data_IF_204629374800
#
_entry.id   IF_204629374800
#
_cell.length_a   1.000
_cell.length_b   1.000
_cell.length_c   1.000
_cell.angle_alpha   90.00
_cell.angle_beta   90.00
_cell.angle_gamma   90.00
#
_symmetry.space_group_name_H-M   'P 1'
#
loop_
_entity.id
_entity.type
_entity.pdbx_description
1 polymer ?
#
# COMPACT_ATOMS: atom_id res chain seq x y z
N UNK A 1 1.16 -6.15 32.52
CA UNK A 1 -0.06 -7.10 31.66
C UNK A 1 -1.01 -6.24 30.52
N UNK A 2 -0.99 -6.70 29.99
CA UNK A 2 -1.43 -6.09 28.74
C UNK A 2 -2.78 -6.78 28.81
N UNK A 3 -4.21 -5.66 28.27
CA UNK A 3 -4.85 -5.73 28.45
C UNK A 3 -5.43 -5.29 26.96
N UNK A 4 -6.55 -6.83 26.12
CA UNK A 4 -6.83 -6.31 24.84
C UNK A 4 -8.42 -6.24 24.90
N UNK A 5 -8.98 -5.08 24.28
CA UNK A 5 -10.35 -5.00 24.33
C UNK A 5 -10.96 -4.51 23.12
N UNK A 6 -12.29 -4.67 22.46
CA UNK A 6 -12.55 -4.51 21.33
C UNK A 6 -13.99 -3.66 21.68
N UNK A 7 -14.18 -1.99 21.32
CA UNK A 7 -15.14 -1.36 21.51
C UNK A 7 -15.91 -1.10 20.39
N UNK A 8 -17.27 -0.37 20.64
CA UNK A 8 -17.35 0.52 19.08
C UNK A 8 -17.06 1.72 18.91
N UNK A 9 -17.20 2.11 17.78
CA UNK A 9 -16.67 3.86 17.31
C UNK A 9 -17.47 4.62 18.37
N UNK A 10 -18.45 4.43 19.13
CA UNK A 10 -19.01 5.29 20.22
C UNK A 10 -18.36 5.20 21.95
N UNK A 11 -17.10 3.97 21.62
CA UNK A 11 -16.70 4.25 22.72
C UNK A 11 -17.13 2.41 23.54
N UNK A 12 -16.45 2.32 24.57
CA UNK A 12 -16.95 1.13 25.38
C UNK A 12 -16.55 0.91 26.79
N UNK A 13 -17.18 0.43 27.36
CA UNK A 13 -16.60 0.11 29.00
C UNK A 13 -15.86 -1.08 28.91
N UNK A 14 -14.32 -0.63 29.60
CA UNK A 14 -13.11 -1.33 29.63
C UNK A 14 -12.74 -1.91 31.54
N UNK A 15 -12.81 -2.43 31.91
CA UNK A 15 -12.80 -3.17 33.46
C UNK A 15 -11.35 -3.67 33.89
N UNK A 16 -10.54 -2.92 34.04
CA UNK A 16 -9.21 -3.01 34.57
C UNK A 16 -8.96 -2.43 35.96
N UNK A 17 -7.72 -3.30 36.35
CA UNK A 17 -7.43 -2.76 37.65
C UNK A 17 -6.49 -1.88 37.61
N UNK A 18 -7.19 -0.89 38.89
CA UNK A 18 -6.14 0.39 39.29
C UNK A 18 -4.52 0.37 39.25
N UNK A 19 -4.15 1.15 38.77
CA UNK A 19 -2.65 1.04 38.20
C UNK A 19 -2.25 2.31 36.76
N UNK A 20 -1.10 2.21 36.28
CA UNK A 20 -0.61 3.28 35.72
C UNK A 20 -0.54 2.77 33.67
N UNK A 21 -1.11 2.86 33.12
CA UNK A 21 -1.34 2.16 31.27
C UNK A 21 -0.64 3.21 30.63
N UNK A 22 -0.36 2.80 29.06
CA UNK A 22 -0.56 3.12 28.14
C UNK A 22 -1.55 2.40 27.38
N UNK A 23 -2.25 3.37 26.59
CA UNK A 23 -3.24 3.07 25.43
C UNK A 23 -2.48 3.11 24.17
N UNK A 24 -2.67 1.73 23.39
CA UNK A 24 -2.29 1.92 21.75
C UNK A 24 -3.99 1.55 21.03
N UNK A 25 -4.63 2.10 20.30
CA UNK A 25 -5.79 1.98 19.44
C UNK A 25 -5.52 2.13 18.19
N UNK A 26 -6.86 1.48 17.76
CA UNK A 26 -6.40 1.83 16.14
C UNK A 26 -7.71 0.89 15.64
N UNK A 27 -8.28 0.98 14.54
CA UNK A 27 -9.52 0.50 13.75
C UNK A 27 -9.34 -1.18 13.79
N UNK A 28 -10.42 -1.61 14.54
CA UNK A 28 -10.36 -3.91 13.84
C UNK A 28 -10.79 -3.83 12.77
N UNK A 29 -10.99 -5.46 12.24
CA UNK A 29 -11.71 -6.12 11.46
C UNK A 29 -11.57 -5.67 10.20
N UNK A 30 -9.67 -5.92 9.95
CA UNK A 30 -9.74 -5.49 8.26
C UNK A 30 -9.33 -6.79 7.96
N UNK A 31 -9.34 -7.18 6.60
CA UNK A 31 -9.23 -7.99 5.84
C UNK A 31 -7.79 -8.57 5.32
N UNK A 32 -7.20 -7.16 5.01
CA UNK A 32 -5.97 -7.30 4.54
C UNK A 32 -5.20 -7.53 5.37
N UNK A 33 -5.09 -6.71 6.92
CA UNK A 33 -3.61 -6.32 7.90
C UNK A 33 -3.88 -7.11 8.96
N UNK A 34 -2.55 -7.66 9.55
CA UNK A 34 -2.90 -8.12 10.87
C UNK A 34 -2.15 -7.49 11.59
N UNK A 35 -1.89 -8.00 12.77
CA UNK A 35 -1.15 -7.56 14.24
C UNK A 35 -0.16 -7.96 14.31
N UNK A 36 1.12 -7.34 14.62
CA UNK A 36 1.88 -8.73 15.22
C UNK A 36 2.40 -7.57 16.63
N UNK A 37 1.80 -8.44 17.93
CA UNK A 37 2.10 -7.54 19.06
C UNK A 37 3.38 -8.35 19.94
N UNK A 38 4.47 -7.48 20.19
CA UNK A 38 5.48 -8.02 20.71
C UNK A 38 5.50 -7.42 21.93
N UNK A 39 5.84 -5.75 22.09
CA UNK A 39 5.87 -4.87 23.01
C UNK A 39 5.25 -3.56 22.49
N UNK A 40 4.81 -2.94 23.66
CA UNK A 40 4.01 -1.77 23.42
C UNK A 40 4.76 -1.12 22.63
N UNK A 41 6.09 -0.45 22.65
CA UNK A 41 7.06 0.20 21.51
C UNK A 41 7.19 -0.20 20.09
N UNK A 42 7.39 -1.70 19.79
CA UNK A 42 7.17 -2.64 18.39
C UNK A 42 5.53 -3.25 17.98
N UNK A 43 4.47 -2.30 19.05
CA UNK A 43 3.12 -3.26 17.97
C UNK A 43 3.27 -2.41 16.62
N UNK A 44 3.06 -3.42 15.88
CA UNK A 44 2.37 -3.17 14.26
C UNK A 44 1.68 -3.97 13.58
N UNK A 45 1.63 -3.49 12.44
CA UNK A 45 0.36 -3.83 11.22
C UNK A 45 1.01 -4.37 10.46
N UNK A 46 0.90 -5.47 9.73
CA UNK A 46 1.33 -5.83 8.23
C UNK A 46 0.26 -6.15 7.82
N UNK A 47 0.41 -6.18 5.96
CA UNK A 47 -0.57 -6.94 5.38
C UNK A 47 -0.26 -8.42 4.96
N UNK A 48 -1.32 -8.76 4.63
CA UNK A 48 -0.95 -10.70 3.72
C UNK A 48 -0.24 -10.24 2.48
N UNK A 49 -0.06 -11.93 2.24
CA UNK A 49 0.83 -11.87 1.04
C UNK A 49 -0.21 -11.80 -0.37
N UNK A 50 0.26 -11.09 -1.38
CA UNK A 50 -0.39 -11.06 -2.19
C UNK A 50 -0.17 -11.78 -3.82
N UNK A 51 -0.76 -12.03 -4.55
CA UNK A 51 -0.07 -12.36 -6.15
C UNK A 51 -0.09 -11.23 -6.93
N UNK A 52 1.21 -10.77 -7.70
CA UNK A 52 2.18 -9.72 -8.22
C UNK A 52 1.19 -9.09 -9.22
N UNK A 53 0.30 -10.27 -10.15
CA UNK A 53 -0.30 -9.77 -11.09
C UNK A 53 -2.07 -10.15 -10.23
N UNK A 54 -2.52 -9.40 -9.31
CA UNK A 54 -3.60 -9.19 -8.98
C UNK A 54 -4.21 -7.64 -9.01
N UNK A 55 -5.44 -7.76 -9.74
CA UNK A 55 -6.46 -8.64 -9.86
C UNK A 55 -6.08 -9.71 -11.25
N UNK A 56 -5.48 -9.40 -11.74
CA UNK A 56 -5.23 -9.72 -13.25
C UNK A 56 -5.01 -11.80 -13.00
N UNK A 57 -6.14 -12.48 -12.67
CA UNK A 57 -6.22 -13.55 -12.29
C UNK A 57 -5.37 -14.91 -12.63
N UNK A 58 -3.74 -14.73 -13.00
CA UNK A 58 -2.54 -15.51 -13.82
C UNK A 58 -1.97 -15.62 -12.55
N UNK A 59 -1.40 -16.90 -13.18
CA UNK A 59 -0.63 -17.94 -12.11
C UNK A 59 1.15 -17.97 -12.72
N UNK A 60 1.15 -16.72 -13.83
CA UNK A 60 2.73 -16.66 -14.27
C UNK A 60 3.44 -15.56 -13.53
N UNK A 61 4.47 -16.38 -13.32
CA UNK A 61 5.32 -15.21 -12.55
C UNK A 61 6.20 -13.60 -13.45
N UNK A 62 5.86 -12.67 -13.66
CA UNK A 62 6.16 -11.77 -14.72
C UNK A 62 7.43 -11.11 -13.81
N UNK A 63 8.65 -10.88 -14.86
CA UNK A 63 9.15 -10.21 -14.51
C UNK A 63 9.22 -8.74 -13.35
N UNK A 64 10.20 -8.69 -12.35
CA UNK A 64 10.59 -7.72 -11.80
C UNK A 64 11.53 -6.74 -12.08
N UNK A 65 11.19 -5.30 -11.53
CA UNK A 65 12.61 -4.52 -11.76
C UNK A 65 13.63 -5.02 -11.14
N UNK A 66 14.44 -4.87 -11.50
CA UNK A 66 16.04 -5.28 -10.74
C UNK A 66 15.86 -4.78 -9.30
N UNK A 67 15.57 -3.44 -9.23
CA UNK A 67 15.61 -3.31 -7.87
C UNK A 67 14.91 -3.44 -6.61
N UNK A 68 13.59 -4.28 -7.19
CA UNK A 68 12.13 -4.89 -6.78
C UNK A 68 12.54 -6.20 -6.76
N UNK A 69 13.31 -7.10 -7.29
CA UNK A 69 13.33 -8.52 -7.20
C UNK A 69 12.95 -9.24 -6.46
N UNK A 70 13.77 -8.97 -5.09
CA UNK A 70 13.72 -9.37 -3.93
C UNK A 70 12.42 -9.11 -2.98
N UNK A 71 11.90 -7.60 -3.22
CA UNK A 71 10.82 -7.60 -2.30
C UNK A 71 9.94 -7.99 -2.38
N UNK A 72 9.39 -8.88 -0.68
CA UNK A 72 7.62 -9.35 -1.05
C UNK A 72 6.91 -8.92 -1.34
N UNK A 73 5.53 -9.42 -2.13
CA UNK A 73 4.41 -8.66 -2.59
C UNK A 73 3.77 -8.99 -1.48
N UNK A 74 3.14 -8.00 -1.12
CA UNK A 74 2.16 -7.41 -0.33
C UNK A 74 0.48 -7.18 -0.39
N UNK A 75 -0.28 -7.43 0.22
CA UNK A 75 -1.60 -6.54 -0.11
C UNK A 75 -1.93 -5.15 -0.49
N UNK A 76 -2.45 -4.22 -1.10
CA UNK A 76 -2.54 -3.09 -0.05
C UNK A 76 -3.43 -3.11 0.97
N UNK A 77 -3.01 -2.02 1.78
CA UNK A 77 -3.70 -2.12 3.50
C UNK A 77 -5.05 -1.23 3.07
N UNK A 78 -5.83 -1.31 3.82
CA UNK A 78 -7.21 -0.33 4.05
C UNK A 78 -6.64 0.76 5.26
N UNK A 79 -7.44 1.21 5.34
CA UNK A 79 -7.67 2.55 5.82
C UNK A 79 -7.63 2.55 7.18
N UNK A 80 -6.31 2.57 7.62
CA UNK A 80 -5.95 2.73 9.15
C UNK A 80 -6.27 4.20 10.15
N UNK A 81 -6.92 4.03 11.26
CA UNK A 81 -6.69 5.21 12.45
C UNK A 81 -6.60 4.71 13.29
N UNK A 82 -5.52 5.29 13.69
CA UNK A 82 -4.74 5.00 15.28
C UNK A 82 -4.88 5.65 15.97
N UNK A 83 -4.09 5.96 17.38
CA UNK A 83 -3.69 6.80 18.04
C UNK A 83 -2.99 5.87 19.29
N UNK A 84 -2.43 7.13 20.30
CA UNK A 84 -1.81 7.09 21.34
C UNK A 84 -2.33 7.51 22.69
N UNK A 85 -1.80 6.75 24.12
CA UNK A 85 -2.03 7.86 24.97
C UNK A 85 -0.73 7.46 26.37
N UNK A 86 0.22 8.24 26.36
CA UNK A 86 1.41 7.72 26.93
C UNK A 86 0.95 7.55 28.48
N UNK A 87 0.05 8.22 29.32
CA UNK A 87 -0.23 8.20 30.42
C UNK A 87 -1.89 7.92 31.03
N UNK A 88 -1.82 7.04 31.67
CA UNK A 88 -3.42 6.51 32.12
C UNK A 88 -3.56 6.07 33.34
N UNK A 89 -3.85 6.95 34.62
CA UNK A 89 -4.09 6.73 35.96
C UNK A 89 -5.46 6.07 36.23
N UNK A 90 -5.48 4.80 36.19
CA UNK A 90 -6.86 4.56 37.08
C UNK A 90 -6.81 4.25 38.44
N UNK A 91 -7.61 5.12 38.92
CA UNK A 91 -7.91 4.92 40.17
C UNK A 91 -8.98 4.07 40.99
N UNK A 92 -8.50 3.36 42.03
CA UNK A 92 -9.16 2.38 42.67
C UNK A 92 -10.44 2.62 43.35
N UNK A 93 -10.62 4.06 43.43
CA UNK A 93 -12.19 4.66 44.37
C UNK A 93 -12.79 5.32 43.56
N UNK A 94 -12.72 5.43 42.24
CA UNK A 94 -13.50 6.28 41.47
C UNK A 94 -13.69 5.87 40.30
N UNK A 95 -14.80 5.31 40.26
CA UNK A 95 -16.10 4.66 39.30
C UNK A 95 -16.07 5.32 38.13
N UNK A 96 -16.37 5.09 36.87
CA UNK A 96 -16.94 5.67 35.77
C UNK A 96 -15.93 7.05 35.70
N UNK A 97 -14.66 6.68 35.44
CA UNK A 97 -13.64 7.20 34.69
C UNK A 97 -13.21 7.09 33.34
N UNK A 98 -13.44 8.88 32.98
CA UNK A 98 -13.90 8.92 31.48
C UNK A 98 -12.53 9.26 30.50
N UNK A 99 -12.02 8.32 29.31
CA UNK A 99 -10.99 8.74 28.41
C UNK A 99 -11.49 8.52 26.93
N UNK A 100 -11.50 9.98 26.59
CA UNK A 100 -11.06 9.91 25.33
C UNK A 100 -9.98 9.88 24.35
N UNK A 101 -10.21 9.02 23.07
CA UNK A 101 -9.35 8.52 22.45
C UNK A 101 -9.73 9.56 21.14
N UNK A 102 -8.63 9.94 20.68
CA UNK A 102 -8.95 10.83 19.29
C UNK A 102 -8.05 9.81 18.33
N UNK A 103 -8.37 9.26 17.27
CA UNK A 103 -7.74 8.37 16.27
C UNK A 103 -7.21 9.36 15.05
N UNK A 104 -6.28 9.23 14.39
CA UNK A 104 -5.47 9.98 13.24
C UNK A 104 -5.53 9.09 11.74
N UNK A 105 -5.41 9.05 10.79
CA UNK A 105 -5.18 8.56 9.77
C UNK A 105 -3.52 8.26 9.22
N UNK A 106 -3.43 7.13 9.60
CA UNK A 106 -1.82 6.97 9.76
C UNK A 106 -1.68 5.85 8.45
N UNK A 107 -2.15 5.47 7.50
CA UNK A 107 -1.85 5.09 6.33
C UNK A 107 -1.40 6.08 5.45
N UNK A 108 -1.05 5.95 3.93
CA UNK A 108 -0.48 6.56 2.95
C UNK A 108 -1.73 6.55 1.81
N UNK A 109 -2.57 7.06 1.28
CA UNK A 109 -2.91 7.33 -0.40
C UNK A 109 -2.05 7.28 -1.87
N UNK A 110 -2.18 6.41 -2.50
CA UNK A 110 -1.63 6.63 -3.75
C UNK A 110 -2.74 6.92 -4.26
N UNK A 111 -2.85 7.65 -5.14
CA UNK A 111 -3.09 7.92 -6.27
C UNK A 111 -2.38 7.74 -7.83
N UNK A 112 -2.76 6.95 -8.81
CA UNK A 112 -1.96 6.98 -10.07
C UNK A 112 -2.65 7.39 -11.27
N UNK A 113 -1.97 8.16 -12.17
CA UNK A 113 -2.62 8.69 -13.46
C UNK A 113 -1.84 8.06 -14.52
N UNK A 114 -2.28 7.83 -15.20
CA UNK A 114 -1.61 7.16 -16.90
C UNK A 114 -2.66 8.03 -18.02
N UNK A 115 -1.62 9.19 -18.54
CA UNK A 115 -2.49 9.39 -19.66
C UNK A 115 -1.46 9.35 -20.99
N UNK A 116 -2.36 9.76 -22.34
CA UNK A 116 -1.98 9.77 -23.21
C UNK A 116 -1.98 8.51 -23.70
N UNK A 117 -2.26 7.37 -23.34
CA UNK A 117 -2.28 6.20 -23.51
C UNK A 117 -3.05 5.67 -24.99
N UNK A 118 -1.98 5.11 -25.95
CA UNK A 118 -2.37 4.38 -27.82
C UNK A 118 -2.48 2.98 -27.22
N UNK A 119 -3.40 2.76 -28.09
CA UNK A 119 -3.91 1.43 -28.14
C UNK A 119 -4.42 0.68 -27.23
N UNK A 120 -5.37 1.83 -26.19
CA UNK A 120 -6.38 0.93 -25.11
C UNK A 120 -7.50 0.85 -25.51
N UNK A 121 -7.53 -0.76 -25.55
CA UNK A 121 -8.62 -1.74 -26.12
C UNK A 121 -9.80 -1.86 -24.63
N UNK A 122 -10.95 -2.58 -24.61
CA UNK A 122 -11.96 -3.08 -23.91
C UNK A 122 -11.82 -4.22 -23.60
N UNK A 123 -10.58 -5.05 -24.52
CA UNK A 123 -10.47 -6.71 -24.40
C UNK A 123 -8.66 -6.56 -23.61
N UNK A 124 -8.25 -5.93 -23.08
CA UNK A 124 -7.01 -5.79 -22.61
C UNK A 124 -7.22 -5.93 -21.08
N UNK A 125 -6.78 -6.40 -20.71
CA UNK A 125 -7.12 -6.44 -19.27
C UNK A 125 -4.89 -6.41 -18.48
N UNK A 126 -5.53 -5.12 -17.18
CA UNK A 126 -4.09 -4.49 -16.98
C UNK A 126 -4.15 -4.61 -15.48
N UNK A 127 -2.86 -5.34 -14.97
CA UNK A 127 -2.41 -5.11 -13.67
C UNK A 127 -1.35 -3.69 -13.38
N UNK A 128 -1.16 -3.18 -12.31
CA UNK A 128 -0.66 -2.54 -11.67
C UNK A 128 0.14 -3.05 -10.83
N UNK A 129 1.49 -2.73 -10.26
CA UNK A 129 2.41 -3.05 -8.93
C UNK A 129 3.28 -1.43 -8.69
N UNK A 130 3.54 -1.02 -7.22
CA UNK A 130 4.64 -0.23 -6.91
C UNK A 130 5.37 -0.85 -6.17
N UNK A 131 6.76 -0.63 -5.98
CA UNK A 131 7.60 -1.65 -5.52
C UNK A 131 8.44 -0.06 -4.14
N UNK A 132 9.02 -0.52 -3.40
CA UNK A 132 9.91 0.65 -2.23
C UNK A 132 8.47 0.57 -1.34
N UNK A 133 7.62 0.36 -0.98
CA UNK A 133 6.18 0.49 -0.03
C UNK A 133 6.82 -0.03 1.13
N UNK A 134 6.43 -0.07 2.12
CA UNK A 134 6.50 -0.42 3.79
C UNK A 134 5.91 -1.63 3.68
N UNK A 135 6.50 -2.54 4.37
CA UNK A 135 5.84 -3.85 4.90
C UNK A 135 4.66 -3.65 5.92
N UNK A 136 5.19 -2.41 7.23
CA UNK A 136 4.90 -2.73 8.17
C UNK A 136 4.44 -0.76 8.60
N UNK A 137 3.61 -0.70 9.62
CA UNK A 137 3.37 0.49 10.60
C UNK A 137 3.37 0.06 11.59
N UNK A 138 4.40 0.62 12.38
CA UNK A 138 4.01 1.08 14.31
C UNK A 138 3.75 1.90 14.37
N UNK A 139 2.20 1.49 15.19
CA UNK A 139 1.27 2.19 16.07
C UNK A 139 1.67 3.11 16.68
N UNK A 140 3.02 2.72 17.56
CA UNK A 140 2.92 3.22 18.80
C UNK A 140 4.09 4.53 18.04
N UNK A 141 4.33 4.37 17.24
CA UNK A 141 5.05 5.81 16.63
C UNK A 141 4.16 6.40 15.60
N UNK A 142 3.17 6.32 15.02
CA UNK A 142 2.66 6.19 13.65
C UNK A 142 3.62 6.47 12.57
N UNK A 143 4.39 5.54 12.53
CA UNK A 143 5.18 4.81 11.35
C UNK A 143 5.12 4.12 10.58
N UNK A 144 5.83 3.91 9.46
CA UNK A 144 5.99 2.81 8.79
C UNK A 144 7.48 2.44 8.90
N UNK A 145 7.73 1.06 8.63
CA UNK A 145 8.68 0.24 9.09
C UNK A 145 8.62 -1.01 8.42
N UNK A 146 10.02 -1.43 8.47
CA UNK A 146 9.92 -2.88 7.81
C UNK A 146 11.14 -2.76 6.53
N UNK A 147 10.98 -3.75 5.78
CA UNK A 147 11.52 -3.80 4.66
C UNK A 147 10.60 -3.03 3.53
N UNK A 148 11.29 -2.74 2.34
CA UNK A 148 10.64 -2.47 1.22
C UNK A 148 9.87 -3.89 0.64
N UNK A 149 8.67 -3.72 0.33
CA UNK A 149 7.65 -4.40 -0.63
C UNK A 149 7.11 -3.95 -1.91
N UNK A 150 6.58 -4.60 -2.37
CA UNK A 150 5.62 -4.51 -3.94
C UNK A 150 4.38 -5.00 -3.87
N UNK A 151 3.62 -4.09 -3.81
CA UNK A 151 2.01 -3.77 -3.78
C UNK A 151 1.51 -3.49 -4.87
N UNK A 152 1.03 -5.09 -5.46
CA UNK A 152 -0.04 -4.58 -6.69
C UNK A 152 -1.65 -4.26 -6.52
N UNK A 153 -1.93 -3.91 -7.56
CA UNK A 153 -3.45 -3.10 -7.38
C UNK A 153 -4.17 -3.17 -9.08
N UNK A 154 -5.10 -2.63 -8.58
CA UNK A 154 -6.19 -2.89 -10.19
C UNK A 154 -5.97 -1.47 -10.56
N UNK A 155 -5.79 -1.14 -11.65
CA UNK A 155 -5.93 0.09 -12.57
C UNK A 155 -7.45 -0.15 -13.65
N UNK A 156 -8.00 1.26 -13.25
CA UNK A 156 -9.39 1.66 -14.32
C UNK A 156 -9.17 2.19 -15.34
N UNK A 157 -10.04 1.59 -16.36
CA UNK A 157 -9.70 2.65 -17.47
C UNK A 157 -10.89 3.74 -17.38
N UNK A 158 -10.67 4.96 -17.20
CA UNK A 158 -11.07 6.28 -17.24
C UNK A 158 -11.73 6.88 -18.74
N UNK A 159 -10.71 6.89 -19.38
CA UNK A 159 -11.47 7.21 -20.55
C UNK A 159 -10.78 5.97 -21.50
N UNK A 160 -10.55 6.75 -22.98
CA UNK A 160 -9.90 6.13 -24.24
C UNK A 160 -8.98 5.98 -24.51
N UNK A 161 -8.21 7.20 -23.27
CA UNK A 161 -6.57 7.43 -23.42
C UNK A 161 -5.72 7.33 -22.18
N UNK A 162 -7.00 7.27 -21.10
CA UNK A 162 -6.11 7.21 -19.78
C UNK A 162 -7.15 6.40 -18.79
N UNK A 163 -5.43 5.92 -17.77
CA UNK A 163 -6.24 5.00 -16.34
C UNK A 163 -6.05 5.74 -15.66
N UNK A 164 -5.95 4.88 -14.69
CA UNK A 164 -6.32 5.60 -12.93
C UNK A 164 -6.42 4.15 -11.86
N UNK A 165 -5.67 4.34 -11.29
CA UNK A 165 -5.64 3.72 -9.75
C UNK A 165 -5.53 4.46 -8.33
N UNK A 166 -6.50 3.87 -7.62
CA UNK A 166 -6.32 4.56 -6.11
C UNK A 166 -6.27 3.16 -5.12
N UNK A 167 -5.19 3.45 -4.49
CA UNK A 167 -4.68 2.49 -3.19
C UNK A 167 -4.35 2.83 -1.92
N UNK A 168 -4.38 2.65 -0.65
CA UNK A 168 -3.63 2.68 0.24
C UNK A 168 -2.75 1.68 0.69
N UNK A 169 -1.55 2.38 1.63
CA UNK A 169 -1.01 1.52 2.35
C UNK A 169 0.26 1.71 3.03
N UNK A 170 1.00 1.36 4.09
CA UNK A 170 1.59 1.95 5.06
C UNK A 170 2.66 3.17 5.09
N UNK A 171 2.37 3.63 3.54
CA UNK A 171 3.63 4.46 3.21
C UNK A 171 4.61 4.09 2.28
N UNK A 172 5.55 4.85 2.07
CA UNK A 172 7.09 4.22 1.14
C UNK A 172 8.00 3.67 2.62
N UNK A 173 9.05 3.07 1.99
CA UNK A 173 10.00 2.58 3.24
C UNK A 173 10.99 3.55 3.42
N UNK A 174 10.61 4.38 4.90
CA UNK A 174 11.43 5.13 5.16
C UNK A 174 13.21 5.74 5.45
N UNK A 175 13.68 4.34 5.66
CA UNK A 175 14.90 3.96 6.30
C UNK A 175 16.26 3.96 5.14
N UNK A 176 15.82 4.15 4.18
CA UNK A 176 16.84 4.33 2.42
C UNK A 176 16.22 5.39 1.54
N UNK A 177 17.45 6.15 1.53
CA UNK A 177 16.95 6.99 0.33
C UNK A 177 17.37 6.38 -0.99
N UNK A 178 17.95 5.26 -1.14
CA UNK A 178 17.91 5.23 -2.04
C UNK A 178 16.73 4.15 -2.31
N UNK A 179 15.90 3.36 -1.68
CA UNK A 179 14.91 2.97 -2.16
C UNK A 179 14.20 3.62 -3.38
N UNK A 180 14.23 2.71 -4.63
CA UNK A 180 13.69 3.24 -5.56
C UNK A 180 11.84 2.47 -5.92
N UNK A 181 11.53 3.62 -6.20
CA UNK A 181 9.56 3.35 -6.44
C UNK A 181 9.62 3.21 -7.91
N UNK A 182 9.50 1.46 -8.66
CA UNK A 182 8.66 1.60 -9.83
C UNK A 182 7.77 1.38 -9.90
N UNK A 183 6.99 1.94 -10.42
CA UNK A 183 5.92 1.58 -10.98
C UNK A 183 5.76 0.43 -12.18
N UNK A 184 4.95 -0.25 -12.22
CA UNK A 184 5.05 -1.60 -12.95
C UNK A 184 3.89 -1.69 -13.53
N UNK A 185 3.59 -1.53 -15.18
CA UNK A 185 2.17 -1.95 -15.50
C UNK A 185 2.48 -3.19 -16.57
N UNK A 186 1.64 -4.73 -16.56
CA UNK A 186 1.41 -5.68 -16.60
C UNK A 186 0.24 -5.75 -17.45
N UNK A 187 0.56 -6.15 -18.71
CA UNK A 187 -0.78 -6.74 -19.72
C UNK A 187 -1.25 -7.91 -19.85
N UNK A 188 -2.12 -8.24 -20.21
CA UNK A 188 -2.78 -9.69 -20.89
C UNK A 188 -1.96 -10.66 -21.40
N UNK A 189 -1.33 -9.18 -22.54
CA UNK A 189 -0.45 -10.00 -23.49
C UNK A 189 0.54 -9.98 -23.36
N UNK A 190 1.05 -10.35 -22.16
CA UNK A 190 2.49 -10.36 -21.71
C UNK A 190 3.77 -9.36 -22.05
N UNK A 191 3.26 -8.22 -22.00
CA UNK A 191 4.08 -7.20 -22.18
C UNK A 191 4.29 -6.42 -20.68
N UNK A 192 5.20 -5.63 -20.46
CA UNK A 192 4.89 -5.06 -18.91
C UNK A 192 6.04 -3.52 -19.43
N UNK A 193 5.82 -2.89 -18.52
CA UNK A 193 6.77 -1.54 -18.92
C UNK A 193 6.78 -0.93 -17.19
N UNK A 194 7.97 -0.57 -16.97
CA UNK A 194 8.79 0.01 -15.63
C UNK A 194 8.57 1.74 -15.85
N UNK A 195 8.10 2.49 -14.68
CA UNK A 195 8.36 3.74 -14.72
C UNK A 195 9.13 3.97 -13.25
N UNK A 196 10.00 4.79 -13.55
CA UNK A 196 10.79 5.32 -12.18
C UNK A 196 9.97 6.28 -11.77
N UNK A 197 9.37 6.47 -10.21
CA UNK A 197 8.53 7.35 -9.78
C UNK A 197 8.47 7.56 -8.48
N UNK A 198 10.41 7.52 -8.27
CA UNK A 198 10.90 7.74 -7.29
C UNK A 198 10.68 9.01 -6.65
N UNK A 199 11.33 10.12 -7.53
CA UNK A 199 11.15 11.47 -6.96
C UNK A 199 9.27 11.99 -6.86
N UNK A 200 8.56 11.14 -7.89
CA UNK A 200 7.31 12.00 -7.28
C UNK A 200 6.82 11.24 -5.97
N UNK A 201 7.03 10.20 -5.57
CA UNK A 201 6.56 9.42 -4.14
C UNK A 201 7.73 10.65 -3.14
N UNK A 202 8.90 10.40 -3.11
CA UNK A 202 9.55 11.08 -1.93
C UNK A 202 10.10 12.73 -1.94
N UNK A 203 9.22 13.34 -3.33
CA UNK A 203 9.10 14.78 -3.28
C UNK A 203 7.55 15.24 -2.80
N UNK A 204 6.39 14.28 -2.35
CA UNK A 204 5.00 14.57 -2.50
C UNK A 204 5.28 15.51 -1.29
N UNK A 205 4.40 16.58 -1.65
CA UNK A 205 3.78 17.58 -0.78
C UNK A 205 3.05 17.18 0.48
N UNK A 206 2.64 15.91 0.15
CA UNK A 206 1.65 15.54 1.13
C UNK A 206 1.86 14.37 1.53
N UNK A 207 2.60 13.88 2.48
CA UNK A 207 3.29 12.40 2.68
C UNK A 207 2.12 11.20 2.42
N UNK A 208 1.11 12.12 2.94
CA UNK A 208 -0.24 11.06 3.25
C UNK A 208 -0.97 10.83 2.01
N UNK A 209 -1.03 11.65 1.04
CA UNK A 209 -1.83 11.53 -0.32
C UNK A 209 -0.65 12.21 -1.77
N UNK A 210 -0.23 10.81 -1.92
CA UNK A 210 0.54 11.01 -3.00
C UNK A 210 0.23 10.91 -4.02
N UNK A 211 0.32 11.93 -5.32
CA UNK A 211 -0.05 11.54 -6.91
C UNK A 211 1.21 11.45 -7.54
N UNK A 212 0.92 10.02 -8.51
CA UNK A 212 2.05 9.50 -9.54
C UNK A 212 1.28 9.90 -10.99
N UNK A 213 1.70 10.27 -11.56
CA UNK A 213 1.39 10.94 -13.21
C UNK A 213 2.52 10.41 -14.07
N UNK A 214 1.81 9.47 -14.59
CA UNK A 214 3.04 8.98 -15.99
C UNK A 214 2.41 9.77 -17.69
N UNK A 215 3.25 10.35 -18.19
CA UNK A 215 2.52 10.84 -19.74
C UNK A 215 3.21 10.09 -20.70
N UNK A 216 1.88 9.00 -21.23
CA UNK A 216 2.56 8.33 -22.88
C UNK A 216 2.73 7.43 -21.96
N UNK A 217 1.53 5.82 -22.67
CA UNK A 217 2.01 4.70 -22.46
C UNK A 217 1.59 4.39 -23.77
N UNK A 218 2.30 3.53 -24.91
CA UNK A 218 1.73 2.60 -25.34
C UNK A 218 1.64 0.65 -25.22
N UNK A 219 0.54 0.92 -25.53
CA UNK A 219 0.22 -0.51 -25.49
C UNK A 219 0.25 -1.34 -26.50
N UNK A 220 0.75 -2.79 -26.81
CA UNK A 220 0.36 -3.63 -27.72
C UNK A 220 -0.34 -2.95 -28.70
N UNK A 221 -0.17 -3.10 -30.27
CA UNK A 221 -1.37 -3.04 -31.14
C UNK A 221 -1.96 -4.73 -31.32
N UNK A 222 -3.11 -4.32 -32.39
CA UNK A 222 -3.82 -5.44 -32.11
C UNK A 222 -2.82 -6.49 -33.42
N UNK A 223 -2.52 -7.99 -32.84
CA UNK A 223 -1.93 -8.79 -33.89
C UNK A 223 -0.44 -8.68 -33.13
N UNK A 224 0.24 -7.94 -32.09
CA UNK A 224 1.33 -8.23 -31.94
C UNK A 224 1.61 -9.59 -30.68
N UNK A 225 0.57 -10.09 -30.71
CA UNK A 225 0.15 -11.27 -29.43
C UNK A 225 -0.15 -12.37 -30.51
N UNK A 226 -0.71 -12.52 -31.22
CA UNK A 226 -0.90 -13.93 -32.03
C UNK A 226 0.55 -15.09 -32.43
N UNK A 227 1.96 -14.39 -32.13
CA UNK A 227 2.63 -15.59 -32.03
C UNK A 227 3.04 -16.27 -30.46
N UNK A 228 3.02 -16.77 -30.36
CA UNK A 228 2.92 -17.43 -29.30
C UNK A 228 4.28 -17.97 -28.80
N UNK A 229 5.24 -16.86 -28.34
CA UNK A 229 6.57 -17.54 -27.54
C UNK A 229 5.36 -17.62 -26.49
N UNK A 230 5.63 -19.02 -25.94
CA UNK A 230 4.62 -19.69 -24.98
C UNK A 230 5.21 -19.15 -23.43
N UNK A 231 6.19 -18.24 -23.43
CA UNK A 231 6.66 -18.72 -22.05
C UNK A 231 7.09 -17.11 -21.40
N UNK A 232 7.25 -16.14 -22.51
CA UNK A 232 8.32 -14.85 -22.29
C UNK A 232 8.02 -13.29 -22.05
N UNK A 233 7.97 -13.05 -20.80
CA UNK A 233 7.44 -11.95 -20.80
C UNK A 233 7.91 -10.75 -21.68
N UNK A 234 7.84 -9.52 -21.97
CA UNK A 234 8.68 -8.43 -22.81
C UNK A 234 9.11 -7.36 -22.55
N UNK A 235 9.60 -7.01 -21.76
CA UNK A 235 10.08 -5.44 -21.65
C UNK A 235 9.76 -4.76 -22.69
N UNK A 236 8.44 -3.42 -22.59
CA UNK A 236 8.71 -2.53 -23.60
C UNK A 236 9.22 -1.37 -23.06
N UNK A 237 10.25 -0.77 -23.62
CA UNK A 237 10.97 0.61 -23.57
C UNK A 237 10.17 1.05 -23.68
N UNK A 238 9.59 2.72 -22.37
CA UNK A 238 9.08 3.86 -22.64
C UNK A 238 9.73 4.84 -22.70
N UNK A 239 9.38 6.20 -23.58
CA UNK A 239 10.11 6.76 -23.80
C UNK A 239 9.63 8.50 -22.96
N UNK A 240 10.07 8.14 -21.98
CA UNK A 240 9.39 9.34 -21.09
C UNK A 240 10.05 10.47 -21.53
N UNK A 241 8.85 11.52 -22.28
CA UNK A 241 8.55 12.49 -22.45
C UNK A 241 9.12 13.56 -20.86
N UNK A 242 10.15 13.68 -20.64
CA UNK A 242 10.19 15.02 -19.47
C UNK A 242 9.92 16.23 -19.89
N UNK A 243 8.66 16.59 -19.68
CA UNK A 243 8.88 18.50 -19.88
C UNK A 243 8.78 18.81 -18.90
#
# INVERSE_FOLDING_TARGET
VAVRELSSRDGGVVSIEAGEYRILFHNGEMESVREKVDKFEYYSLHTVDEALLSPMSRFDMPPRPSTAEKEPVKSKAETVWAGRHDYVLVERNRPGQFIELYPEEVTARYNVEVVNVKNLRDNIDISAALSGLSERLNISGASATGVPVTVPFEVKRRDNSALEAAFVTFGHCPDDNNVQHILSIYTSSKKYFNFDVTDQVHNAPDEKNIYIRIDGLALPEEGDGLTPSINDWEEVENIVIKM
#
